data_IF_308587358056
#
_entry.id   IF_308587358056
#
_cell.length_a   1.000
_cell.length_b   1.000
_cell.length_c   1.000
_cell.angle_alpha   90.00
_cell.angle_beta   90.00
_cell.angle_gamma   90.00
#
_symmetry.space_group_name_H-M   'P 1'
#
loop_
_entity.id
_entity.type
_entity.pdbx_description
1 polymer ?
#
# COMPACT_ATOMS: atom_id res chain seq x y z
N UNK A 1 -22.16 0.20 -0.74
CA UNK A 1 -21.07 0.00 -1.45
C UNK A 1 -20.64 -1.29 -1.96
N UNK A 2 -20.23 -2.20 -2.46
CA UNK A 2 -19.94 -3.62 -3.01
C UNK A 2 -19.01 -3.66 -1.82
N UNK A 3 -19.03 -5.50 -1.42
CA UNK A 3 -18.05 -6.02 -0.17
C UNK A 3 -16.43 -5.62 -0.95
N UNK A 4 -16.27 -6.02 -2.20
CA UNK A 4 -14.97 -5.41 -2.67
C UNK A 4 -14.31 -3.99 -2.24
N UNK A 5 -14.79 -3.33 -2.77
CA UNK A 5 -14.85 -2.09 -1.91
C UNK A 5 -14.46 -1.62 -1.09
N UNK A 6 -15.56 -1.86 0.14
CA UNK A 6 -15.15 -2.07 1.61
C UNK A 6 -14.29 -2.90 2.06
N UNK A 7 -13.79 -4.18 1.71
CA UNK A 7 -12.37 -5.04 1.71
C UNK A 7 -11.22 -4.38 1.35
N UNK A 8 -11.50 -3.59 -0.15
CA UNK A 8 -10.71 -2.82 -0.27
C UNK A 8 -10.14 -1.75 0.70
N UNK A 9 -11.04 -0.95 1.26
CA UNK A 9 -10.97 0.51 1.92
C UNK A 9 -10.27 -0.47 3.36
N UNK A 10 -10.81 -1.09 4.04
CA UNK A 10 -10.14 -1.60 5.24
C UNK A 10 -8.69 -2.16 5.32
N UNK A 11 -8.52 -2.65 3.88
CA UNK A 11 -6.75 -3.66 3.70
C UNK A 11 -6.16 -2.33 3.43
N UNK A 12 -6.49 -0.89 2.86
CA UNK A 12 -5.77 0.14 2.39
C UNK A 12 -5.57 0.46 3.68
N UNK A 13 -6.66 0.72 4.92
CA UNK A 13 -6.63 1.45 6.19
C UNK A 13 -5.78 1.13 6.61
N UNK A 14 -5.29 -0.75 7.29
CA UNK A 14 -4.26 -1.33 7.29
C UNK A 14 -2.84 -0.98 6.79
N UNK A 15 -2.92 -1.35 5.70
CA UNK A 15 -1.29 -1.40 5.17
C UNK A 15 -1.05 0.13 5.41
N UNK A 16 -1.68 0.95 5.11
CA UNK A 16 -1.06 2.49 5.19
C UNK A 16 -0.83 3.01 6.82
N UNK A 17 -1.63 2.52 7.80
CA UNK A 17 -1.30 2.59 9.38
C UNK A 17 -0.14 1.88 9.39
N UNK A 18 0.15 0.86 9.19
CA UNK A 18 1.29 0.29 8.88
C UNK A 18 2.50 1.10 8.26
N UNK A 19 2.40 1.62 7.10
CA UNK A 19 3.45 2.62 6.56
C UNK A 19 3.00 4.13 7.15
N UNK A 20 2.21 4.50 7.74
CA UNK A 20 2.63 5.73 8.46
C UNK A 20 3.13 5.51 9.80
N UNK A 21 3.24 4.45 10.32
CA UNK A 21 4.24 3.81 11.62
C UNK A 21 5.92 3.79 11.40
N UNK A 22 5.79 3.36 9.97
CA UNK A 22 7.21 3.11 9.72
C UNK A 22 8.02 4.45 8.80
N UNK A 23 7.17 4.84 8.22
CA UNK A 23 7.36 5.97 7.57
C UNK A 23 8.16 7.04 8.29
N UNK A 24 7.93 7.57 9.52
CA UNK A 24 9.14 8.38 9.81
C UNK A 24 10.24 8.01 10.55
N UNK A 25 10.04 6.52 11.11
CA UNK A 25 11.13 5.47 11.13
C UNK A 25 12.08 5.14 10.11
N UNK A 26 11.73 5.18 9.01
CA UNK A 26 12.47 5.27 7.83
C UNK A 26 13.38 6.61 7.81
N UNK A 27 12.09 7.58 7.34
CA UNK A 27 12.76 8.83 7.05
C UNK A 27 14.09 9.41 8.08
N UNK A 28 13.54 9.54 9.45
CA UNK A 28 14.31 9.90 10.65
C UNK A 28 15.61 8.75 10.83
N UNK A 29 15.35 7.75 11.26
CA UNK A 29 16.78 6.92 11.33
C UNK A 29 17.00 5.94 10.45
N UNK A 30 16.51 5.34 9.64
CA UNK A 30 17.00 4.70 8.28
C UNK A 30 17.69 4.96 7.53
N UNK A 31 17.14 6.02 6.87
CA UNK A 31 17.34 7.10 6.05
C UNK A 31 18.87 7.57 6.18
N UNK A 32 18.75 8.45 6.64
CA UNK A 32 20.37 8.89 7.60
C UNK A 32 21.43 7.93 8.01
N UNK A 33 21.19 7.04 8.34
CA UNK A 33 21.74 5.88 8.98
C UNK A 33 22.37 4.87 7.68
N UNK A 34 21.61 4.68 7.18
CA UNK A 34 21.72 3.39 5.72
C UNK A 34 21.25 3.89 4.36
N UNK A 35 21.20 5.34 3.74
CA UNK A 35 20.72 5.62 2.79
C UNK A 35 19.39 5.58 2.25
N UNK A 36 18.67 6.29 1.49
CA UNK A 36 17.06 5.74 0.97
C UNK A 36 16.63 4.66 0.28
N UNK A 37 17.59 3.90 -0.10
CA UNK A 37 17.18 3.06 -0.95
C UNK A 37 17.17 1.73 0.22
N UNK A 38 18.27 1.63 0.75
CA UNK A 38 18.35 1.02 1.75
C UNK A 38 16.88 1.07 2.86
N UNK A 39 16.80 1.86 2.99
CA UNK A 39 15.42 2.14 4.48
C UNK A 39 14.22 1.83 3.79
N UNK A 40 13.72 2.13 2.64
CA UNK A 40 13.01 1.99 1.57
C UNK A 40 12.70 0.47 1.50
N UNK A 41 13.15 -0.37 1.31
CA UNK A 41 13.78 -1.99 0.97
C UNK A 41 13.38 -2.53 2.70
N UNK A 42 14.28 -2.16 3.65
CA UNK A 42 13.83 -2.56 4.94
C UNK A 42 12.39 -2.27 5.37
N UNK A 43 11.86 -1.32 5.15
CA UNK A 43 10.43 -1.10 5.39
C UNK A 43 9.56 -1.93 4.39
N UNK A 44 9.93 -1.97 3.00
CA UNK A 44 9.06 -3.10 2.88
C UNK A 44 8.71 -4.67 3.01
N UNK A 45 9.13 -5.02 3.93
CA UNK A 45 9.45 -6.21 4.91
C UNK A 45 7.97 -5.91 5.66
N UNK A 46 8.08 -5.34 6.44
CA UNK A 46 6.78 -5.29 6.95
C UNK A 46 5.37 -4.60 6.60
N UNK A 47 5.85 -4.25 5.17
CA UNK A 47 4.83 -3.76 4.50
C UNK A 47 4.24 -5.20 3.71
N UNK A 48 4.79 -5.55 3.33
CA UNK A 48 4.59 -6.75 2.66
C UNK A 48 3.78 -7.61 3.40
N UNK A 49 4.82 -7.87 4.77
CA UNK A 49 3.82 -8.86 5.56
C UNK A 49 2.59 -8.73 5.76
N UNK A 50 2.30 -6.90 6.09
CA UNK A 50 1.08 -6.90 6.41
C UNK A 50 -0.41 -6.78 5.27
N UNK A 51 0.41 -6.88 3.98
CA UNK A 51 0.06 -7.01 2.95
C UNK A 51 -0.69 -8.40 2.74
N UNK A 52 -0.05 -8.88 3.09
CA UNK A 52 -0.06 -11.05 3.24
C UNK A 52 -1.28 -11.31 3.84
N UNK A 53 -1.44 -10.33 5.46
CA UNK A 53 -1.88 -10.58 6.29
C UNK A 53 -3.10 -10.33 6.22
N UNK A 54 -3.29 -8.48 5.57
CA UNK A 54 -4.34 -7.81 5.86
C UNK A 54 -5.67 -8.39 4.60
N UNK A 55 -4.80 -8.72 3.59
CA UNK A 55 -5.49 -9.20 2.50
C UNK A 55 -6.68 -10.02 2.29
N UNK A 56 -5.85 -11.44 2.70
CA UNK A 56 -7.16 -12.51 3.23
C UNK A 56 -8.02 -12.23 4.10
N UNK A 57 -7.60 -11.04 5.37
CA UNK A 57 -8.31 -10.80 6.32
C UNK A 57 -9.43 -10.14 5.65
N UNK A 58 -9.49 -9.03 5.14
CA UNK A 58 -10.13 -7.87 4.62
C UNK A 58 -11.44 -8.34 4.09
N UNK A 59 -10.58 -9.66 3.04
CA UNK A 59 -11.86 -10.55 1.98
C UNK A 59 -12.56 -10.94 2.93
N UNK A 60 -12.10 -11.63 4.03
CA UNK A 60 -13.51 -12.92 4.64
C UNK A 60 -13.97 -11.83 5.13
N UNK A 61 -13.63 -10.86 6.01
CA UNK A 61 -14.27 -9.73 6.83
C UNK A 61 -15.57 -9.01 6.03
N UNK A 62 -15.38 -9.15 4.64
CA UNK A 62 -16.55 -8.65 3.81
C UNK A 62 -17.02 -9.85 2.94
N UNK A 63 -16.55 -11.60 2.99
CA UNK A 63 -17.55 -12.28 2.35
C UNK A 63 -16.94 -11.59 0.85
N UNK A 64 -16.03 -11.72 0.59
CA UNK A 64 -15.58 -11.31 -1.36
C UNK A 64 -15.24 -12.66 -1.94
N UNK A 65 -15.54 -12.48 -2.51
CA UNK A 65 -15.34 -14.29 -3.37
C UNK A 65 -14.17 -14.54 -3.28
N UNK A 66 -14.01 -15.31 -3.66
CA UNK A 66 -12.34 -15.85 -4.02
C UNK A 66 -11.73 -16.10 -5.56
N UNK A 67 -12.72 -15.06 -6.33
CA UNK A 67 -12.79 -15.09 -7.50
C UNK A 67 -11.63 -13.83 -7.91
N UNK A 68 -10.98 -14.56 -9.63
CA UNK A 68 -9.82 -13.04 -9.27
C UNK A 68 -10.69 -11.86 -10.27
N UNK A 69 -11.63 -11.88 -10.42
CA UNK A 69 -12.50 -10.66 -10.65
C UNK A 69 -12.76 -9.90 -9.62
N UNK A 70 -13.09 -10.55 -8.59
CA UNK A 70 -13.79 -9.63 -7.47
C UNK A 70 -12.16 -9.35 -6.25
N UNK A 71 -11.41 -10.09 -6.76
CA UNK A 71 -10.13 -9.95 -5.57
C UNK A 71 -9.34 -8.97 -6.19
N UNK A 72 -9.39 -9.08 -7.63
CA UNK A 72 -8.77 -7.92 -8.65
C UNK A 72 -9.60 -6.38 -8.11
N UNK A 73 -10.59 -6.35 -8.17
CA UNK A 73 -11.83 -5.32 -7.81
C UNK A 73 -11.15 -4.42 -6.47
N UNK A 74 -11.08 -5.51 -5.87
CA UNK A 74 -10.48 -4.92 -4.09
C UNK A 74 -9.15 -4.50 -4.22
N UNK A 75 -8.44 -4.99 -4.99
CA UNK A 75 -6.73 -4.72 -4.58
C UNK A 75 -6.61 -3.01 -5.47
N UNK A 76 -7.48 -3.10 -6.90
CA UNK A 76 -7.57 -1.74 -7.33
C UNK A 76 -8.42 -0.86 -7.13
N UNK A 77 -8.97 -0.98 -6.14
CA UNK A 77 -10.07 -0.21 -5.24
C UNK A 77 -9.52 0.22 -4.05
N UNK A 78 -8.30 -0.35 -3.21
CA UNK A 78 -7.51 -0.21 -2.46
C UNK A 78 -6.31 0.62 -2.96
N UNK A 79 -5.71 -0.05 -4.23
CA UNK A 79 -4.48 1.08 -4.70
C UNK A 79 -5.21 2.69 -5.09
N UNK A 80 -6.43 2.45 -5.68
CA UNK A 80 -7.21 4.03 -5.87
C UNK A 80 -6.94 5.22 -4.36
N UNK A 81 -7.59 4.34 -3.68
CA UNK A 81 -7.99 5.09 -2.13
C UNK A 81 -6.52 5.29 -1.32
N UNK A 82 -5.28 4.39 -1.77
CA UNK A 82 -3.83 4.91 -1.55
C UNK A 82 -3.61 5.81 -1.71
N UNK A 83 -3.57 5.82 -3.17
CA UNK A 83 -3.06 6.83 -4.02
C UNK A 83 -3.45 8.21 -3.55
N UNK A 84 -5.07 8.29 -3.82
CA UNK A 84 -5.83 9.15 -3.03
C UNK A 84 -5.54 10.00 -1.76
N UNK A 85 -5.39 9.12 -0.40
CA UNK A 85 -4.71 9.27 0.63
C UNK A 85 -2.98 9.44 0.60
N UNK A 86 -2.33 9.25 0.03
CA UNK A 86 -0.95 9.94 -0.19
C UNK A 86 -0.83 11.14 -0.60
N UNK A 87 -1.72 11.44 -1.96
CA UNK A 87 -1.95 12.40 -2.90
C UNK A 87 -1.91 13.46 -1.48
N UNK A 88 -3.61 13.04 -1.11
CA UNK A 88 -3.81 14.02 0.17
C UNK A 88 -2.89 14.29 1.32
N UNK A 89 -2.31 13.31 1.82
CA UNK A 89 -0.93 13.63 2.72
C UNK A 89 0.01 14.35 2.26
N UNK A 90 0.61 14.50 1.47
CA UNK A 90 1.15 14.98 0.67
C UNK A 90 1.09 16.69 0.48
N UNK A 91 -0.33 16.79 0.46
CA UNK A 91 -0.74 18.38 -0.22
C UNK A 91 -1.19 18.91 1.31
N UNK A 92 -1.34 17.94 2.23
CA UNK A 92 -1.61 19.02 3.26
C UNK A 92 -0.77 19.00 4.52
N UNK A 93 0.46 17.95 4.50
CA UNK A 93 1.44 18.14 5.47
C UNK A 93 2.74 18.37 5.07
N UNK A 94 3.36 18.37 3.34
CA UNK A 94 4.26 18.83 3.01
C UNK A 94 4.63 20.15 1.87
N UNK A 95 2.86 19.89 1.28
CA UNK A 95 2.80 21.35 0.45
C UNK A 95 3.13 21.29 -0.98
N UNK A 96 3.01 19.73 -1.23
CA UNK A 96 3.73 19.69 -2.41
C UNK A 96 2.19 19.14 -3.50
N UNK A 97 2.64 19.74 -4.57
CA UNK A 97 1.37 19.22 -5.78
C UNK A 97 1.06 17.41 -6.00
N UNK A 98 0.10 17.39 -6.20
CA UNK A 98 -0.39 16.14 -6.50
C UNK A 98 0.65 15.26 -7.70
N UNK A 99 1.76 15.92 -8.65
CA UNK A 99 2.18 15.16 -9.30
C UNK A 99 3.96 15.10 -8.59
N UNK A 100 3.64 15.43 -7.92
CA UNK A 100 5.63 15.02 -6.66
C UNK A 100 5.44 13.73 -6.62
N UNK A 101 5.12 13.19 -5.91
CA UNK A 101 5.06 11.83 -5.41
C UNK A 101 5.16 10.83 -6.66
N UNK A 102 4.39 10.98 -7.78
CA UNK A 102 4.79 10.18 -9.11
C UNK A 102 6.01 10.39 -9.71
N UNK A 103 6.45 11.74 -9.86
CA UNK A 103 7.89 12.16 -9.95
C UNK A 103 8.79 11.50 -9.32
N UNK A 104 8.48 11.37 -7.86
CA UNK A 104 9.66 10.44 -7.02
C UNK A 104 9.57 9.26 -7.47
N UNK A 105 8.16 8.49 -7.65
CA UNK A 105 8.15 7.03 -7.68
C UNK A 105 9.10 6.45 -9.00
N UNK A 106 9.05 7.57 -10.00
CA UNK A 106 9.62 7.08 -11.83
C UNK A 106 11.16 7.22 -11.61
N UNK A 107 11.81 7.72 -10.39
CA UNK A 107 13.26 8.17 -10.35
C UNK A 107 13.80 7.06 -9.37
N UNK A 108 14.91 6.54 -9.52
CA UNK A 108 15.51 6.28 -8.46
C UNK A 108 15.17 4.67 -7.77
N UNK A 109 15.14 4.65 -6.10
CA UNK A 109 14.68 4.03 -5.38
C UNK A 109 13.61 4.06 -5.22
N UNK A 110 12.71 5.37 -5.63
CA UNK A 110 11.29 5.56 -5.77
C UNK A 110 10.73 4.54 -6.41
N UNK A 111 11.81 3.42 -7.60
CA UNK A 111 10.90 2.10 -7.96
C UNK A 111 10.45 0.92 -7.28
N UNK A 112 11.13 1.33 -5.96
CA UNK A 112 10.84 0.22 -5.06
C UNK A 112 9.29 0.68 -4.60
N UNK A 113 8.86 2.08 -4.30
CA UNK A 113 7.25 2.15 -4.11
C UNK A 113 6.29 1.76 -4.95
N UNK A 114 7.14 1.69 -5.96
CA UNK A 114 6.30 1.30 -7.14
C UNK A 114 5.66 -0.17 -7.06
N UNK A 115 7.30 -0.79 -6.99
CA UNK A 115 6.89 -2.33 -7.30
C UNK A 115 6.01 -2.52 -5.63
N UNK A 116 6.15 -2.06 -4.37
CA UNK A 116 5.38 -2.13 -3.30
C UNK A 116 4.02 -1.86 -4.10
N UNK A 117 3.57 -1.12 -4.58
CA UNK A 117 2.36 -0.31 -4.90
C UNK A 117 1.80 -1.38 -6.15
N UNK A 118 2.33 -2.44 -7.05
CA UNK A 118 1.62 -3.10 -7.53
C UNK A 118 1.68 -4.21 -6.84
N UNK A 119 2.32 -4.64 -5.63
CA UNK A 119 2.40 -5.81 -4.84
C UNK A 119 0.91 -5.83 -4.18
N UNK A 120 0.70 -4.68 -3.51
CA UNK A 120 -0.52 -3.81 -2.79
C UNK A 120 -2.04 -4.07 -3.62
N UNK A 121 -1.46 -4.00 -4.92
CA UNK A 121 -2.92 -4.11 -5.60
C UNK A 121 -2.96 -5.44 -6.54
N UNK A 122 -2.11 -6.55 -6.21
CA UNK A 122 -2.40 -7.70 -6.68
C UNK A 122 -2.44 -8.66 -5.67
N UNK A 123 -1.87 -8.55 -4.24
CA UNK A 123 -2.04 -9.33 -2.97
C UNK A 123 -3.15 -9.87 -3.18
N UNK A 124 -4.49 -8.92 -2.81
CA UNK A 124 -5.91 -9.83 -2.72
C UNK A 124 -6.36 -11.18 -3.47
N UNK A 125 -5.83 -10.93 -5.14
CA UNK A 125 -5.78 -11.63 -6.30
C UNK A 125 -4.85 -13.22 -6.18
N UNK A 126 -3.59 -12.99 -5.24
CA UNK A 126 -2.23 -13.60 -5.50
C UNK A 126 -2.87 -14.33 -4.36
N UNK A 127 -3.50 -14.22 -3.48
CA UNK A 127 -3.73 -14.99 -1.85
C UNK A 127 -5.51 -14.95 -2.24
N UNK A 128 -6.08 -15.52 -2.97
CA UNK A 128 -7.51 -15.58 -2.83
C UNK A 128 -7.85 -17.10 -2.28
N UNK A 129 -6.97 -18.35 -2.77
CA UNK A 129 -7.33 -19.54 -1.74
C UNK A 129 -7.03 -19.72 -0.99
N UNK A 130 -6.51 -18.76 0.09
CA UNK A 130 -6.18 -18.69 1.53
C UNK A 130 -7.44 -17.77 2.30
N UNK A 131 -8.28 -17.08 1.71
CA UNK A 131 -9.47 -16.46 2.40
C UNK A 131 -10.31 -17.27 2.21
#
# INVERSE_FOLDING_TARGET
MPAELRAGALYMVVVFAVGALFGPVRELVLAPMLGPGAAIAIEAVPLLLAMAWAAPWAARRFAVPPTPRARLLMGLGALLLLVLAETALDALLRGRGPGMWLERALTGHGRIGLALMAAFAVMPLLLRRRA
#
